data_IF_234856616683
#
_entry.id   IF_234856616683
#
_cell.length_a   1.000
_cell.length_b   1.000
_cell.length_c   1.000
_cell.angle_alpha   90.00
_cell.angle_beta   90.00
_cell.angle_gamma   90.00
#
_symmetry.space_group_name_H-M   'P 1'
#
loop_
_entity.id
_entity.type
_entity.pdbx_description
1 polymer ?
#
# COMPACT_ATOMS: atom_id res chain seq x y z
N UNK A 1 -20.21 -13.13 -46.08
CA UNK A 1 -20.77 -13.75 -45.19
C UNK A 1 -20.68 -12.07 -44.08
N UNK A 2 -21.88 -11.47 -44.04
CA UNK A 2 -22.19 -10.48 -43.00
C UNK A 2 -22.24 -10.45 -42.22
N UNK A 3 -21.27 -9.85 -40.94
CA UNK A 3 -21.57 -9.85 -39.48
C UNK A 3 -22.82 -8.58 -39.46
N UNK A 4 -24.25 -9.31 -38.18
CA UNK A 4 -25.09 -8.56 -37.94
C UNK A 4 -24.32 -7.54 -36.74
N UNK A 5 -24.69 -5.98 -36.65
CA UNK A 5 -24.37 -5.35 -35.42
C UNK A 5 -25.16 -5.48 -34.09
N UNK A 6 -24.52 -5.58 -33.71
CA UNK A 6 -24.95 -5.45 -31.66
C UNK A 6 -25.90 -4.35 -31.66
N UNK A 7 -27.42 -4.20 -30.75
CA UNK A 7 -27.55 -3.32 -30.35
C UNK A 7 -27.88 -2.56 -29.68
N UNK A 8 -26.87 -1.28 -29.01
CA UNK A 8 -27.01 -1.02 -27.80
C UNK A 8 -27.96 0.13 -27.55
N UNK A 9 -28.50 -1.05 -25.84
CA UNK A 9 -29.61 -0.06 -25.39
C UNK A 9 -29.56 0.76 -24.65
N UNK A 10 -29.37 1.86 -25.25
CA UNK A 10 -29.12 3.26 -25.09
C UNK A 10 -30.67 3.67 -23.57
N UNK A 11 -30.47 3.57 -22.26
CA UNK A 11 -31.52 3.94 -21.20
C UNK A 11 -31.64 5.54 -21.46
N UNK A 12 -32.94 5.81 -21.80
CA UNK A 12 -33.28 7.53 -22.06
C UNK A 12 -33.64 7.70 -20.16
N UNK A 13 -32.52 8.86 -19.63
CA UNK A 13 -32.87 9.10 -18.75
C UNK A 13 -33.92 10.67 -18.47
N UNK A 14 -34.77 10.97 -17.87
CA UNK A 14 -35.68 12.34 -17.76
C UNK A 14 -36.88 11.90 -17.90
N UNK A 15 -38.10 11.25 -16.23
CA UNK A 15 -38.99 13.02 -16.14
C UNK A 15 -39.12 12.00 -14.85
N UNK A 16 -38.34 13.27 -14.21
CA UNK A 16 -39.43 13.19 -12.83
C UNK A 16 -40.43 13.98 -12.83
N UNK A 17 -41.39 13.55 -12.78
CA UNK A 17 -42.53 14.11 -12.45
C UNK A 17 -43.04 14.50 -10.95
N UNK A 18 -43.30 15.86 -10.53
CA UNK A 18 -43.47 16.58 -9.77
C UNK A 18 -44.56 15.47 -9.01
N UNK A 19 -44.17 14.87 -7.41
CA UNK A 19 -44.92 14.73 -6.37
C UNK A 19 -44.70 15.75 -5.41
N UNK A 20 -46.26 16.41 -5.07
CA UNK A 20 -46.73 17.43 -4.68
C UNK A 20 -45.77 17.31 -3.01
N UNK A 21 -45.92 18.24 -2.39
CA UNK A 21 -45.01 18.19 -1.31
C UNK A 21 -46.40 17.79 -0.35
N UNK A 22 -46.58 16.73 0.77
CA UNK A 22 -47.37 16.94 1.54
C UNK A 22 -46.80 16.38 2.96
N UNK A 23 -46.41 17.61 3.49
CA UNK A 23 -45.47 17.62 4.99
C UNK A 23 -46.78 17.24 6.03
N UNK A 24 -46.29 16.15 6.42
CA UNK A 24 -47.23 16.07 7.83
C UNK A 24 -47.01 17.09 9.19
N UNK A 25 -47.44 18.33 8.78
CA UNK A 25 -47.04 19.00 10.24
C UNK A 25 -47.10 17.96 11.42
N UNK A 26 -46.08 18.12 12.01
CA UNK A 26 -45.97 17.54 13.50
C UNK A 26 -46.90 17.84 14.26
N UNK A 27 -48.25 18.11 14.37
CA UNK A 27 -48.94 18.55 15.03
C UNK A 27 -48.57 17.65 16.58
N UNK A 28 -48.27 18.52 17.50
CA UNK A 28 -48.69 18.33 18.95
C UNK A 28 -48.83 16.96 19.18
N UNK A 29 -47.92 16.61 19.68
CA UNK A 29 -48.76 15.11 20.19
C UNK A 29 -48.51 15.32 21.72
N UNK A 30 -49.24 16.85 22.16
CA UNK A 30 -49.00 16.88 23.85
C UNK A 30 -50.54 16.44 23.96
N UNK A 31 -50.25 15.07 24.01
CA UNK A 31 -51.26 14.27 25.14
C UNK A 31 -50.50 13.55 26.20
N UNK A 32 -50.38 13.77 27.21
CA UNK A 32 -50.32 13.33 28.46
C UNK A 32 -49.32 12.36 28.72
N UNK A 33 -48.06 12.21 28.29
CA UNK A 33 -46.94 11.19 28.98
C UNK A 33 -47.44 11.09 30.23
N UNK A 34 -48.20 10.44 31.00
CA UNK A 34 -48.08 9.98 32.11
C UNK A 34 -46.74 9.31 31.96
N UNK A 35 -46.10 8.97 33.59
CA UNK A 35 -45.03 8.79 33.56
C UNK A 35 -44.86 7.00 33.43
N UNK A 36 -44.46 6.89 31.97
CA UNK A 36 -44.39 5.38 31.54
C UNK A 36 -43.18 5.12 32.00
N UNK A 37 -42.56 4.48 33.45
CA UNK A 37 -41.03 4.06 33.38
C UNK A 37 -41.20 2.70 32.45
N UNK A 38 -40.25 3.09 31.72
CA UNK A 38 -39.91 2.68 30.53
C UNK A 38 -39.03 0.99 31.44
N UNK A 39 -39.95 0.24 32.21
CA UNK A 39 -38.78 -0.71 32.75
C UNK A 39 -38.27 -1.56 31.96
N UNK A 40 -36.87 -1.42 32.41
CA UNK A 40 -35.76 -2.49 31.68
C UNK A 40 -36.06 -3.69 31.53
N UNK A 41 -37.10 -4.11 31.69
CA UNK A 41 -37.73 -5.27 31.41
C UNK A 41 -38.07 -5.89 30.11
N UNK A 42 -39.23 -5.02 29.08
CA UNK A 42 -39.82 -5.45 28.39
C UNK A 42 -39.23 -5.67 27.04
N UNK A 43 -37.90 -6.20 27.12
CA UNK A 43 -37.58 -6.92 25.45
C UNK A 43 -37.97 -8.58 25.81
N UNK A 44 -37.69 -9.08 24.48
CA UNK A 44 -37.92 -10.09 24.55
C UNK A 44 -37.09 -11.14 24.32
N UNK A 45 -35.88 -10.25 25.36
CA UNK A 45 -34.46 -11.27 25.92
C UNK A 45 -34.26 -10.94 27.36
N UNK A 46 -35.44 -10.42 28.09
CA UNK A 46 -35.46 -10.08 29.34
C UNK A 46 -34.59 -9.14 29.85
N UNK A 47 -34.45 -8.58 31.20
CA UNK A 47 -34.06 -8.00 32.57
C UNK A 47 -32.24 -8.13 32.07
N UNK A 48 -31.79 -7.06 31.68
CA UNK A 48 -30.17 -6.74 31.35
C UNK A 48 -29.54 -6.99 32.73
N UNK A 49 -30.12 -6.89 34.23
CA UNK A 49 -29.64 -7.13 35.20
C UNK A 49 -28.85 -8.76 35.53
N UNK A 50 -29.60 -9.46 34.49
CA UNK A 50 -29.48 -11.08 34.81
C UNK A 50 -28.12 -11.65 33.71
N UNK A 51 -27.91 -10.90 32.67
CA UNK A 51 -26.65 -10.88 32.31
C UNK A 51 -25.69 -10.38 32.69
N UNK A 52 -24.39 -11.74 32.73
CA UNK A 52 -22.80 -11.33 33.34
C UNK A 52 -22.47 -10.67 32.48
N UNK A 53 -22.17 -9.34 32.99
CA UNK A 53 -21.18 -8.08 31.92
C UNK A 53 -20.35 -8.51 30.98
N UNK A 54 -19.55 -9.17 31.15
CA UNK A 54 -18.21 -9.71 30.34
C UNK A 54 -18.50 -10.87 29.26
N UNK A 55 -19.61 -11.64 28.81
CA UNK A 55 -19.93 -13.02 27.84
C UNK A 55 -20.76 -12.34 26.99
N UNK A 56 -21.88 -11.64 26.88
CA UNK A 56 -23.23 -11.50 26.54
C UNK A 56 -23.21 -9.75 26.09
N UNK A 57 -22.40 -9.12 26.55
CA UNK A 57 -22.68 -7.61 26.14
C UNK A 57 -21.74 -7.29 25.10
N UNK A 58 -22.09 -6.86 23.26
CA UNK A 58 -20.99 -6.13 22.46
C UNK A 58 -20.31 -5.02 23.16
N UNK A 59 -19.04 -4.86 23.00
CA UNK A 59 -18.40 -3.90 23.35
C UNK A 59 -18.94 -2.64 22.18
N UNK A 60 -18.90 -1.23 22.78
CA UNK A 60 -19.19 -0.41 22.16
C UNK A 60 -18.50 -0.20 20.90
N UNK A 61 -18.78 0.27 19.69
CA UNK A 61 -18.11 0.86 18.89
C UNK A 61 -16.64 1.43 18.63
N UNK A 62 -16.87 2.70 19.44
CA UNK A 62 -15.40 3.20 20.18
C UNK A 62 -14.50 2.49 20.58
N UNK A 63 -15.10 1.44 21.77
CA UNK A 63 -13.93 0.75 21.80
C UNK A 63 -13.39 -0.30 20.67
N UNK A 64 -14.17 -1.06 20.04
CA UNK A 64 -13.87 -2.06 18.87
C UNK A 64 -12.87 -1.09 17.81
N UNK A 65 -13.22 -0.08 17.58
CA UNK A 65 -12.23 0.69 16.38
C UNK A 65 -10.74 1.18 17.49
N UNK A 66 -10.51 1.25 18.68
CA UNK A 66 -9.50 1.82 19.44
C UNK A 66 -8.95 0.58 19.28
N UNK A 67 -9.23 -0.40 19.41
CA UNK A 67 -8.39 -1.95 19.35
C UNK A 67 -7.93 -1.59 18.53
N UNK A 68 -6.48 -2.10 18.25
CA UNK A 68 -5.50 -2.82 17.34
C UNK A 68 -6.05 -3.90 16.59
N UNK A 69 -6.82 -3.85 15.34
CA UNK A 69 -6.78 -4.84 14.76
C UNK A 69 -5.60 -5.59 14.61
N UNK A 70 -5.51 -6.41 14.59
CA UNK A 70 -4.41 -7.71 14.08
C UNK A 70 -3.42 -6.82 13.60
N UNK A 71 -1.65 -6.57 13.57
CA UNK A 71 -1.29 -5.96 12.80
C UNK A 71 -1.78 -6.39 11.06
N UNK A 72 -2.13 -5.53 10.68
CA UNK A 72 -3.15 -5.50 9.68
C UNK A 72 -1.50 -5.86 8.79
N UNK A 73 -1.71 -6.78 7.51
CA UNK A 73 -0.75 -7.21 6.60
C UNK A 73 -0.19 -5.85 5.67
N UNK A 74 0.92 -5.56 5.81
CA UNK A 74 1.20 -4.45 5.07
C UNK A 74 0.87 -4.14 3.90
N UNK A 75 0.05 -3.59 3.43
CA UNK A 75 0.03 -3.40 1.58
C UNK A 75 1.42 -3.65 0.76
N UNK A 76 1.38 -4.49 -0.06
CA UNK A 76 2.71 -4.77 -0.59
C UNK A 76 3.43 -5.45 0.11
N UNK A 77 3.09 -6.02 1.33
CA UNK A 77 3.98 -7.12 1.89
C UNK A 77 4.72 -8.47 1.08
N UNK A 78 3.58 -8.79 -0.03
CA UNK A 78 4.39 -9.63 -0.90
C UNK A 78 5.38 -9.88 -1.61
N UNK A 79 6.47 -10.53 -1.71
CA UNK A 79 7.95 -10.04 -2.26
C UNK A 79 7.63 -10.70 -3.42
N UNK A 80 8.14 -10.30 -4.95
CA UNK A 80 7.93 -11.20 -6.33
C UNK A 80 8.22 -11.95 -6.26
N UNK A 81 9.61 -12.44 -5.28
CA UNK A 81 10.38 -13.14 -5.11
C UNK A 81 10.28 -14.43 -4.29
N UNK A 82 9.29 -14.42 -3.37
CA UNK A 82 8.15 -15.25 -2.69
C UNK A 82 8.43 -16.45 -2.99
N UNK A 83 8.74 -17.45 -2.68
CA UNK A 83 8.58 -19.27 -2.55
C UNK A 83 7.29 -19.38 -2.95
N UNK A 84 7.02 -19.01 -2.03
CA UNK A 84 5.16 -19.51 -1.84
C UNK A 84 4.18 -18.65 -2.41
N UNK A 85 4.89 -17.91 -3.30
CA UNK A 85 3.86 -17.45 -4.54
C UNK A 85 3.86 -17.97 -5.54
N UNK A 86 2.33 -18.46 -5.26
CA UNK A 86 1.59 -19.14 -6.26
C UNK A 86 1.50 -18.48 -7.40
N UNK A 87 1.07 -17.29 -7.85
CA UNK A 87 1.36 -16.94 -8.81
C UNK A 87 2.29 -17.00 -10.17
N UNK A 88 1.63 -17.60 -11.41
CA UNK A 88 2.09 -17.99 -12.56
C UNK A 88 3.33 -17.04 -12.84
N UNK A 89 4.55 -17.54 -13.66
CA UNK A 89 5.66 -16.74 -14.29
C UNK A 89 5.19 -15.48 -14.83
N UNK A 90 4.45 -16.31 -16.02
CA UNK A 90 3.58 -15.13 -16.61
C UNK A 90 3.14 -13.73 -15.86
N UNK A 91 2.33 -13.52 -14.44
CA UNK A 91 2.01 -13.05 -13.78
C UNK A 91 2.80 -12.58 -13.09
N UNK A 92 3.79 -12.50 -12.61
CA UNK A 92 5.11 -12.10 -11.89
C UNK A 92 5.89 -11.35 -13.18
N UNK A 93 5.91 -11.29 -14.26
CA UNK A 93 6.46 -10.81 -15.24
C UNK A 93 6.40 -9.72 -15.26
N UNK A 94 4.30 -9.71 -16.01
CA UNK A 94 3.61 -8.69 -16.17
C UNK A 94 3.78 -7.45 -15.13
N UNK A 95 3.51 -8.43 -13.47
CA UNK A 95 3.25 -7.11 -12.43
C UNK A 95 5.30 -6.52 -12.67
N UNK A 96 6.07 -6.96 -12.95
CA UNK A 96 7.14 -6.79 -12.69
C UNK A 96 7.52 -5.07 -13.57
N UNK A 97 6.85 -5.84 -15.24
CA UNK A 97 6.46 -4.92 -15.89
C UNK A 97 6.08 -3.44 -16.04
N UNK A 98 4.81 -3.42 -15.15
CA UNK A 98 3.88 -2.42 -14.63
C UNK A 98 4.38 -1.37 -13.55
N UNK A 99 5.64 -2.19 -13.07
CA UNK A 99 6.66 -0.97 -12.13
C UNK A 99 7.26 0.10 -12.57
N UNK A 100 6.82 1.27 -12.14
CA UNK A 100 7.51 2.32 -12.64
C UNK A 100 9.02 2.14 -12.73
N UNK A 101 9.95 2.60 -13.55
CA UNK A 101 11.55 2.36 -14.04
C UNK A 101 12.53 2.23 -13.13
N UNK A 102 11.82 3.47 -12.02
CA UNK A 102 12.91 4.17 -11.14
C UNK A 102 12.94 2.61 -10.18
N UNK A 103 11.96 2.17 -9.72
CA UNK A 103 12.05 0.69 -8.93
C UNK A 103 12.52 -0.36 -9.92
N UNK A 104 12.77 -0.69 -10.89
CA UNK A 104 13.18 -1.07 -12.18
C UNK A 104 14.58 -1.14 -12.02
N UNK A 105 15.22 0.14 -12.26
CA UNK A 105 16.66 1.07 -11.63
C UNK A 105 17.37 1.03 -10.88
N UNK A 106 16.90 0.43 -9.28
CA UNK A 106 18.13 0.64 -8.38
C UNK A 106 19.04 -0.64 -8.81
N UNK A 107 18.98 -1.81 -9.75
CA UNK A 107 19.83 -2.63 -9.83
C UNK A 107 21.10 -1.73 -11.05
N UNK A 108 20.48 -0.52 -11.68
CA UNK A 108 21.09 -0.35 -12.64
C UNK A 108 22.20 1.06 -12.13
N UNK A 109 21.44 2.19 -11.50
CA UNK A 109 21.89 3.72 -11.00
C UNK A 109 22.76 3.11 -9.46
N UNK A 110 23.02 2.07 -9.16
CA UNK A 110 24.14 1.94 -7.67
C UNK A 110 24.96 3.44 -7.87
N UNK A 111 24.89 4.06 -6.69
CA UNK A 111 26.04 5.21 -6.36
C UNK A 111 26.69 4.99 -6.31
N UNK A 112 26.97 3.41 -5.74
CA UNK A 112 28.32 2.68 -5.36
C UNK A 112 28.81 2.11 -6.48
N UNK A 113 28.35 1.81 -7.83
CA UNK A 113 28.70 1.54 -8.88
C UNK A 113 29.62 2.31 -9.57
N UNK A 114 28.81 3.42 -9.46
CA UNK A 114 29.68 4.69 -10.47
C UNK A 114 30.56 5.01 -9.48
N UNK A 115 30.49 5.25 -7.63
CA UNK A 115 32.05 5.25 -7.04
C UNK A 115 33.09 4.17 -7.44
N UNK A 116 33.10 3.46 -8.02
CA UNK A 116 33.45 1.70 -8.39
C UNK A 116 34.74 2.23 -9.23
N UNK A 117 33.50 2.80 -10.29
CA UNK A 117 34.67 3.14 -11.74
C UNK A 117 35.33 4.10 -11.48
N UNK A 118 35.36 5.35 -10.80
CA UNK A 118 36.37 5.98 -10.34
C UNK A 118 37.05 5.50 -9.49
N UNK A 119 37.34 4.66 -8.22
CA UNK A 119 38.14 4.26 -7.83
C UNK A 119 37.73 3.12 -7.04
N UNK A 120 38.99 1.70 -7.59
CA UNK A 120 38.47 0.53 -7.19
C UNK A 120 38.49 0.12 -6.30
N UNK A 121 39.26 1.17 -4.73
CA UNK A 121 39.29 1.10 -3.08
C UNK A 121 38.05 2.06 -2.40
N UNK A 122 37.57 2.28 -3.11
CA UNK A 122 36.59 3.13 -2.43
C UNK A 122 35.33 2.57 -1.61
N UNK A 123 34.59 1.50 -2.54
CA UNK A 123 33.49 0.62 -1.56
C UNK A 123 34.07 0.16 -0.42
N UNK A 124 35.09 -0.42 -0.36
CA UNK A 124 35.93 -1.00 0.90
C UNK A 124 36.19 0.28 1.98
N UNK A 125 36.18 1.01 1.36
CA UNK A 125 36.81 2.22 2.36
C UNK A 125 35.57 2.79 3.26
N UNK A 126 34.63 3.20 2.04
CA UNK A 126 33.19 3.49 2.54
C UNK A 126 32.35 2.35 3.73
N UNK A 127 32.83 1.22 3.46
CA UNK A 127 32.27 0.45 4.49
C UNK A 127 32.82 -0.38 5.57
N UNK A 128 34.91 0.91 5.81
CA UNK A 128 35.39 0.28 6.82
C UNK A 128 35.96 -0.94 6.49
N UNK A 129 36.00 -1.62 5.35
CA UNK A 129 36.63 -2.52 5.35
C UNK A 129 38.21 -2.48 4.66
N UNK A 130 39.39 -3.26 4.57
CA UNK A 130 40.41 -3.67 4.01
C UNK A 130 39.91 -3.81 2.38
N UNK A 131 40.68 -2.76 1.52
CA UNK A 131 40.30 -3.24 -0.11
C UNK A 131 41.37 -4.28 -0.36
N UNK A 132 40.38 -5.41 -1.47
CA UNK A 132 41.05 -6.60 -2.03
C UNK A 132 42.83 -6.11 -2.58
N UNK A 133 43.37 -7.10 -2.34
CA UNK A 133 44.70 -7.38 -3.46
C UNK A 133 44.36 -6.80 -4.50
N UNK A 134 43.39 -7.19 -5.37
CA UNK A 134 42.83 -6.59 -6.65
C UNK A 134 42.53 -5.13 -6.55
N UNK A 135 41.55 -4.69 -5.93
CA UNK A 135 41.14 -3.46 -6.14
C UNK A 135 42.89 -2.25 -5.70
N UNK A 136 43.73 -2.94 -4.80
CA UNK A 136 45.02 -2.09 -4.52
C UNK A 136 45.91 -2.05 -5.86
N UNK A 137 45.76 -3.47 -6.34
CA UNK A 137 46.35 -3.60 -7.72
C UNK A 137 45.93 -2.19 -9.28
N UNK A 138 44.96 -2.47 -8.72
CA UNK A 138 43.56 -1.83 -9.92
C UNK A 138 43.98 -0.04 -9.93
N UNK A 139 44.61 0.20 -8.55
CA UNK A 139 44.72 1.32 -7.94
C UNK A 139 46.02 2.00 -8.65
N UNK A 140 47.02 0.87 -8.31
CA UNK A 140 48.21 1.54 -8.67
C UNK A 140 48.76 1.50 -10.14
N UNK A 141 47.86 0.58 -10.80
CA UNK A 141 48.13 0.63 -12.27
C UNK A 141 47.43 1.76 -12.80
N UNK A 142 45.95 2.23 -12.47
CA UNK A 142 45.58 3.66 -13.30
C UNK A 142 46.75 4.57 -12.45
N UNK A 143 47.21 4.50 -11.44
CA UNK A 143 48.00 5.32 -11.28
C UNK A 143 49.72 5.48 -11.71
N UNK A 144 50.39 4.82 -12.19
CA UNK A 144 51.24 4.32 -13.04
C UNK A 144 50.61 5.32 -14.61
N UNK A 145 49.60 4.44 -15.22
CA UNK A 145 49.12 4.92 -16.33
C UNK A 145 48.79 6.55 -16.60
N UNK A 146 48.08 7.23 -15.40
CA UNK A 146 47.95 8.82 -15.40
C UNK A 146 49.74 9.04 -15.62
N UNK A 147 50.61 8.64 -14.49
CA UNK A 147 52.21 9.23 -14.83
C UNK A 147 52.55 9.17 -15.91
N UNK A 148 52.56 7.92 -16.51
CA UNK A 148 53.43 7.61 -17.86
C UNK A 148 52.65 8.55 -19.33
N UNK A 149 51.17 9.30 -19.03
CA UNK A 149 50.23 9.89 -19.65
C UNK A 149 50.63 11.15 -19.68
N UNK A 150 51.48 11.75 -18.20
CA UNK A 150 51.45 12.75 -18.35
C UNK A 150 52.92 13.11 -18.55
N UNK A 151 54.17 12.23 -18.64
CA UNK A 151 55.29 11.86 -19.12
C UNK A 151 54.88 11.70 -20.66
N UNK A 152 54.42 11.67 -21.65
CA UNK A 152 54.24 11.58 -22.87
C UNK A 152 53.54 12.73 -23.03
N UNK A 153 53.08 13.73 -22.54
CA UNK A 153 52.46 15.04 -22.53
C UNK A 153 50.97 15.07 -23.45
N UNK A 154 50.58 13.76 -23.44
CA UNK A 154 49.30 13.18 -23.63
C UNK A 154 47.95 13.84 -23.11
N UNK A 155 48.33 13.98 -21.04
CA UNK A 155 47.14 14.32 -20.81
C UNK A 155 47.82 15.74 -19.97
N UNK A 156 47.88 17.10 -19.87
CA UNK A 156 47.99 18.02 -19.39
C UNK A 156 47.27 18.49 -17.85
#
# INVERSE_FOLDING_TARGET
MAKQPTQTRTKTIYQIESIDLLTPSITVCKMVRGNAYHGAGQSNVGFPAIYEAGDQRNEPQAVINERHRYEDGKVGSHQNLDSKDQRSIANKLAAQETKPHKERQHQDFNAEAEITKRDPTLPAKIHGNTPSKGAQIDKQLQEEDEQRLREKGIKK
#
